data_IF_680154165226
#
_entry.id   IF_680154165226
#
_cell.length_a   1.000
_cell.length_b   1.000
_cell.length_c   1.000
_cell.angle_alpha   90.00
_cell.angle_beta   90.00
_cell.angle_gamma   90.00
#
_symmetry.space_group_name_H-M   'P 1'
#
loop_
_entity.id
_entity.type
_entity.pdbx_description
1 polymer ?
#
# COMPACT_ATOMS: atom_id res chain seq x y z
N UNK A 1 -16.11 6.63 16.50
CA UNK A 1 -14.78 6.78 16.17
C UNK A 1 -14.25 5.16 15.84
N UNK A 2 -13.97 4.11 17.17
CA UNK A 2 -13.44 3.09 17.08
C UNK A 2 -14.36 1.67 16.08
N UNK A 3 -15.69 1.74 16.26
CA UNK A 3 -16.41 1.18 15.74
C UNK A 3 -16.51 1.40 14.21
N UNK A 4 -16.17 2.69 13.95
CA UNK A 4 -16.35 3.10 12.24
C UNK A 4 -15.15 2.85 11.47
N UNK A 5 -13.91 2.79 12.25
CA UNK A 5 -13.04 2.30 12.32
C UNK A 5 -12.76 0.95 11.93
N UNK A 6 -13.15 0.15 12.99
CA UNK A 6 -13.41 -1.55 12.56
C UNK A 6 -14.34 -1.96 11.81
N UNK A 7 -15.44 -0.96 11.24
CA UNK A 7 -16.03 -1.19 9.98
C UNK A 7 -15.21 -1.35 8.75
N UNK A 8 -14.37 -0.04 8.48
CA UNK A 8 -13.63 0.07 7.67
C UNK A 8 -12.32 -0.79 7.61
N UNK A 9 -11.91 -1.33 8.38
CA UNK A 9 -10.79 -2.09 8.27
C UNK A 9 -11.00 -3.53 7.55
N UNK A 10 -12.44 -3.66 7.70
CA UNK A 10 -13.58 -5.24 7.41
C UNK A 10 -12.97 -4.60 5.36
N UNK A 11 -12.32 -6.01 4.93
CA UNK A 11 -12.37 -6.00 3.28
C UNK A 11 -13.52 -6.01 2.61
N UNK A 12 -14.67 -6.56 3.20
CA UNK A 12 -16.30 -6.85 2.37
C UNK A 12 -16.39 -5.31 2.46
N UNK A 13 -16.42 -4.30 3.33
CA UNK A 13 -17.21 -3.29 3.49
C UNK A 13 -16.12 -1.82 2.48
N UNK A 14 -15.10 -2.30 2.98
CA UNK A 14 -14.38 -1.26 1.77
C UNK A 14 -14.13 -1.97 0.21
N UNK A 15 -14.67 -3.04 -0.02
CA UNK A 15 -15.14 -3.33 -0.92
C UNK A 15 -16.24 -3.03 -1.77
N UNK A 16 -17.44 -3.03 -0.91
CA UNK A 16 -18.69 -2.46 -1.30
C UNK A 16 -18.66 -0.41 -1.76
N UNK A 17 -17.54 -0.06 -0.47
CA UNK A 17 -17.17 1.40 -1.12
C UNK A 17 -16.27 1.63 -2.02
N UNK A 18 -15.24 0.78 -2.00
CA UNK A 18 -14.68 1.33 -3.53
C UNK A 18 -15.83 0.37 -4.89
N UNK A 19 -16.98 -0.30 -4.84
CA UNK A 19 -17.17 -0.72 -6.34
C UNK A 19 -18.25 0.23 -6.63
N UNK A 20 -18.44 1.42 -5.70
CA UNK A 20 -19.60 2.48 -6.37
C UNK A 20 -18.92 3.21 -6.96
N UNK A 21 -17.40 3.48 -6.65
CA UNK A 21 -16.89 4.84 -7.31
C UNK A 21 -16.62 4.30 -8.58
N UNK A 22 -16.04 5.09 -9.56
CA UNK A 22 -15.23 4.92 -11.37
C UNK A 22 -13.74 4.32 -11.04
N UNK A 23 -14.08 3.43 -12.04
CA UNK A 23 -12.62 3.11 -11.77
C UNK A 23 -11.17 3.63 -12.11
N UNK A 24 -11.61 4.77 -12.55
CA UNK A 24 -9.93 5.92 -12.11
C UNK A 24 -9.96 6.82 -10.71
N UNK A 25 -11.37 6.74 -10.40
CA UNK A 25 -11.19 6.70 -8.69
C UNK A 25 -10.66 5.50 -7.95
N UNK A 26 -10.92 4.23 -8.03
CA UNK A 26 -10.32 3.03 -7.37
C UNK A 26 -8.99 3.05 -7.38
N UNK A 27 -8.71 3.40 -9.25
CA UNK A 27 -7.30 3.32 -9.72
C UNK A 27 -6.03 4.28 -8.99
N UNK A 28 -6.88 5.49 -8.60
CA UNK A 28 -5.99 6.50 -7.95
C UNK A 28 -6.13 6.50 -6.54
N UNK A 29 -7.35 5.78 -5.63
CA UNK A 29 -7.28 5.26 -4.26
C UNK A 29 -5.56 4.36 -4.36
N UNK A 30 -5.76 3.01 -5.00
CA UNK A 30 -4.67 1.55 -4.92
C UNK A 30 -3.50 2.52 -4.98
N UNK A 31 -3.31 3.70 -6.22
CA UNK A 31 -1.65 4.30 -6.08
C UNK A 31 -1.37 5.10 -5.29
N UNK A 32 -2.45 5.93 -5.14
CA UNK A 32 -2.09 6.36 -3.45
C UNK A 32 -1.83 5.50 -1.99
N UNK A 33 -2.23 4.68 -2.03
CA UNK A 33 -2.03 3.38 -1.18
C UNK A 33 0.03 2.98 -1.85
N UNK A 34 -0.07 2.65 -2.76
CA UNK A 34 1.29 2.61 -2.87
C UNK A 34 2.56 3.57 -2.95
N UNK A 35 1.70 4.50 -3.10
CA UNK A 35 2.98 5.87 -2.44
C UNK A 35 3.22 5.80 -1.46
N UNK A 36 2.22 5.23 -0.47
CA UNK A 36 2.73 5.22 1.12
C UNK A 36 3.58 4.15 1.57
N UNK A 37 3.96 3.06 0.68
CA UNK A 37 4.90 2.00 1.22
C UNK A 37 5.77 2.06 0.35
N UNK A 38 5.75 2.78 -0.53
CA UNK A 38 6.93 2.22 -1.41
C UNK A 38 8.28 2.90 -0.90
N UNK A 39 8.08 3.68 -0.42
CA UNK A 39 9.55 4.06 0.48
C UNK A 39 10.07 2.54 1.38
N UNK A 40 9.44 2.06 2.04
CA UNK A 40 10.15 0.32 2.19
C UNK A 40 11.13 -0.12 1.48
N UNK A 41 10.51 -0.84 0.60
CA UNK A 41 11.00 -0.94 -0.93
C UNK A 41 11.95 -0.45 -0.95
N UNK A 42 12.25 0.92 -0.91
CA UNK A 42 13.97 1.97 -1.37
C UNK A 42 14.62 1.71 0.25
N UNK A 43 14.05 1.31 1.21
CA UNK A 43 15.01 0.97 2.25
C UNK A 43 15.48 -0.41 2.23
N UNK A 44 14.85 -1.39 1.91
CA UNK A 44 14.90 -2.67 1.65
C UNK A 44 16.40 -2.84 0.50
N UNK A 45 16.32 -1.78 -0.55
CA UNK A 45 16.83 -2.08 -1.48
C UNK A 45 18.49 -1.08 -1.04
N UNK A 46 18.37 0.10 -0.14
CA UNK A 46 19.47 0.21 0.35
C UNK A 46 20.38 -0.27 1.79
N UNK A 47 19.72 -1.02 2.47
CA UNK A 47 20.16 -1.36 3.58
C UNK A 47 20.50 -2.96 3.12
N UNK A 48 20.02 -3.59 1.91
CA UNK A 48 20.64 -5.01 1.65
C UNK A 48 21.52 -5.07 0.35
N UNK A 49 21.82 -3.53 -0.06
CA UNK A 49 22.65 -3.28 -1.42
C UNK A 49 21.95 -4.38 -2.93
N UNK A 50 20.61 -4.52 -2.86
CA UNK A 50 20.09 -5.72 -3.44
C UNK A 50 19.21 -4.91 -4.56
N UNK A 51 18.32 -5.27 -5.35
CA UNK A 51 17.03 -5.07 -6.48
C UNK A 51 17.24 -3.53 -7.08
N UNK A 52 16.55 -2.95 -7.77
CA UNK A 52 16.32 -1.69 -8.09
C UNK A 52 15.06 -0.96 -8.32
N UNK A 53 14.98 -0.07 -7.13
CA UNK A 53 13.81 0.66 -6.67
C UNK A 53 13.36 1.57 -7.45
N UNK A 54 14.25 1.86 -8.70
CA UNK A 54 13.58 2.56 -10.17
C UNK A 54 12.66 2.24 -10.72
N UNK A 55 12.61 0.56 -10.47
CA UNK A 55 11.24 -0.21 -11.57
C UNK A 55 10.28 -0.09 -10.79
N UNK A 56 9.57 -0.44 -9.45
CA UNK A 56 8.59 0.11 -8.62
C UNK A 56 8.04 2.00 -8.71
N UNK A 57 9.15 2.59 -8.52
CA UNK A 57 9.08 3.79 -8.87
C UNK A 57 8.37 4.67 -10.34
N UNK A 58 8.73 3.80 -11.40
CA UNK A 58 8.44 3.84 -12.80
C UNK A 58 6.90 3.16 -12.82
N UNK A 59 7.11 1.69 -12.15
CA UNK A 59 5.33 1.51 -12.71
C UNK A 59 4.26 2.51 -11.60
N UNK A 60 4.54 3.14 -10.84
CA UNK A 60 3.87 4.30 -10.33
C UNK A 60 3.46 5.31 -10.87
N UNK A 61 4.66 5.68 -11.40
CA UNK A 61 4.58 7.37 -12.13
C UNK A 61 3.61 6.71 -13.76
N UNK A 62 3.65 5.72 -14.00
CA UNK A 62 3.19 4.81 -15.86
C UNK A 62 1.72 5.29 -15.11
N UNK A 63 0.78 4.89 -13.88
CA UNK A 63 -0.20 4.99 -13.00
C UNK A 63 -0.64 6.60 -12.93
N UNK A 64 -0.04 7.02 -11.91
CA UNK A 64 -0.13 8.56 -12.20
C UNK A 64 -0.52 9.59 -13.72
N UNK A 65 0.94 9.32 -14.61
CA UNK A 65 0.94 9.85 -16.18
C UNK A 65 -0.50 9.50 -16.49
N UNK A 66 -0.69 8.30 -16.33
CA UNK A 66 -2.58 7.75 -16.84
C UNK A 66 -3.63 8.47 -16.54
N UNK A 67 -3.79 8.84 -14.93
CA UNK A 67 -4.58 9.34 -14.24
C UNK A 67 -4.86 10.82 -14.90
N UNK A 68 -3.44 11.55 -15.01
CA UNK A 68 -3.18 12.96 -15.89
C UNK A 68 -3.49 12.62 -16.99
N UNK A 69 -4.40 11.94 -17.76
CA UNK A 69 -4.75 11.97 -19.37
C UNK A 69 -3.62 11.74 -20.57
N UNK A 70 -2.12 10.91 -19.75
CA UNK A 70 -1.32 10.69 -20.29
C UNK A 70 -1.29 9.15 -21.24
N UNK A 71 -1.75 9.20 -22.29
CA UNK A 71 -1.66 8.08 -23.09
C UNK A 71 -0.66 6.79 -23.22
N UNK A 72 -0.76 5.69 -22.04
CA UNK A 72 0.57 4.59 -21.93
C UNK A 72 -0.14 3.52 -22.96
N UNK A 73 1.01 3.01 -23.88
CA UNK A 73 0.90 1.56 -24.12
C UNK A 73 0.57 0.59 -22.60
N UNK A 74 -0.73 -0.36 -23.42
CA UNK A 74 -0.86 -1.26 -22.31
C UNK A 74 0.01 -2.46 -22.29
N UNK A 75 1.01 -2.76 -23.81
CA UNK A 75 2.15 -3.61 -23.60
C UNK A 75 3.00 -2.99 -22.26
N UNK A 76 3.44 -1.90 -22.13
CA UNK A 76 4.53 -1.01 -21.48
C UNK A 76 3.75 -1.40 -19.93
N UNK A 77 2.68 -1.25 -19.68
CA UNK A 77 2.45 -1.14 -18.11
C UNK A 77 2.13 -2.75 -17.99
N UNK A 78 1.99 -3.97 -18.79
CA UNK A 78 2.32 -5.18 -18.65
C UNK A 78 3.97 -5.45 -17.93
N UNK A 79 4.42 -5.29 -19.09
CA UNK A 79 6.02 -5.12 -19.27
C UNK A 79 6.51 -4.51 -17.82
N UNK A 80 5.86 -3.55 -17.12
CA UNK A 80 6.46 -2.81 -15.86
C UNK A 80 5.66 -4.04 -14.60
N UNK A 81 4.33 -4.87 -14.92
CA UNK A 81 4.20 -5.67 -14.20
C UNK A 81 5.02 -7.21 -13.83
N UNK A 82 5.44 -7.46 -15.04
CA UNK A 82 6.70 -8.35 -15.02
C UNK A 82 7.95 -8.26 -14.37
N UNK A 83 8.89 -7.09 -14.36
CA UNK A 83 9.95 -6.85 -13.67
C UNK A 83 9.48 -6.15 -12.90
N UNK A 84 8.59 -5.92 -11.50
CA UNK A 84 8.26 -5.79 -10.36
C UNK A 84 8.39 -7.37 -10.10
N UNK A 85 7.65 -8.37 -10.85
CA UNK A 85 8.22 -10.08 -10.23
C UNK A 85 9.39 -10.77 -10.50
N UNK A 86 10.31 -9.83 -11.39
CA UNK A 86 11.68 -10.90 -11.01
C UNK A 86 12.24 -11.12 -10.35
N UNK A 87 13.26 -12.22 -10.45
CA UNK A 87 13.69 -12.52 -9.33
C UNK A 87 14.89 -11.42 -9.01
N UNK A 88 15.26 -10.78 -9.51
CA UNK A 88 16.39 -9.80 -9.31
C UNK A 88 15.84 -8.22 -8.57
N UNK A 89 14.35 -8.49 -8.81
CA UNK A 89 13.36 -7.11 -8.29
C UNK A 89 12.93 -7.58 -7.23
N UNK A 90 11.94 -8.78 -6.78
CA UNK A 90 11.50 -9.12 -5.51
C UNK A 90 12.31 -10.12 -5.06
N UNK A 91 12.25 -9.79 -3.91
CA UNK A 91 13.02 -10.72 -3.14
C UNK A 91 12.73 -11.43 -2.49
N UNK A 92 13.82 -12.73 -2.75
CA UNK A 92 13.33 -14.10 -2.21
C UNK A 92 13.54 -14.35 -0.55
N UNK A 93 12.62 -14.74 0.05
CA UNK A 93 12.37 -15.04 2.16
C UNK A 93 13.08 -15.97 2.41
N UNK A 94 14.27 -17.08 1.38
CA UNK A 94 15.39 -18.07 1.71
C UNK A 94 16.83 -17.40 1.47
N UNK A 95 16.72 -16.51 0.82
CA UNK A 95 18.13 -15.30 0.42
C UNK A 95 17.55 -13.98 1.42
N UNK A 96 16.38 -13.54 1.56
CA UNK A 96 16.63 -12.74 2.72
C UNK A 96 15.75 -12.36 3.97
N UNK A 97 15.30 -13.93 4.56
CA UNK A 97 14.79 -14.20 5.71
C UNK A 97 14.82 -13.35 6.90
N UNK A 98 16.25 -12.90 7.43
CA UNK A 98 16.67 -12.22 8.17
C UNK A 98 17.00 -10.57 7.77
N UNK A 99 16.30 -10.06 6.67
CA UNK A 99 16.64 -8.83 6.55
C UNK A 99 15.88 -8.16 7.07
N UNK A 100 15.60 -6.89 7.33
CA UNK A 100 14.65 -6.21 8.28
C UNK A 100 13.23 -5.96 7.40
N UNK A 101 13.59 -5.64 6.29
CA UNK A 101 12.52 -5.09 5.04
C UNK A 101 12.22 -6.33 4.35
N UNK A 102 12.77 -7.71 4.34
CA UNK A 102 12.35 -8.64 3.32
C UNK A 102 10.46 -8.85 2.96
N UNK A 103 9.52 -9.27 4.38
CA UNK A 103 8.75 -9.59 4.05
C UNK A 103 7.93 -8.06 3.39
N UNK A 104 8.27 -7.19 3.99
CA UNK A 104 7.46 -5.84 3.65
C UNK A 104 8.02 -4.82 2.02
N UNK A 105 9.02 -5.67 2.07
CA UNK A 105 9.61 -5.67 -0.22
C UNK A 105 8.51 -6.18 -0.82
N UNK A 106 8.26 -7.43 -0.43
CA UNK A 106 7.52 -7.98 -1.10
C UNK A 106 6.41 -7.87 -0.89
N UNK A 107 5.21 -7.39 -0.19
CA UNK A 107 4.20 -6.53 -0.27
C UNK A 107 4.27 -5.91 -0.46
N UNK A 108 5.29 -4.54 -0.80
CA UNK A 108 5.29 -3.52 -1.96
C UNK A 108 5.09 -3.40 -3.06
N UNK A 109 5.91 -4.60 -3.57
CA UNK A 109 5.81 -4.93 -4.92
C UNK A 109 4.65 -5.92 -5.68
N UNK A 110 3.83 -6.66 -4.36
CA UNK A 110 2.61 -7.26 -4.34
C UNK A 110 1.39 -6.33 -5.09
N UNK A 111 1.32 -5.06 -4.05
CA UNK A 111 0.77 -3.71 -4.39
C UNK A 111 0.94 -3.20 -5.86
N UNK A 112 2.06 -2.98 -5.65
CA UNK A 112 2.45 -2.35 -7.15
C UNK A 112 1.93 -3.24 -8.44
N UNK A 113 2.25 -4.84 -8.32
CA UNK A 113 2.01 -5.72 -9.44
C UNK A 113 0.09 -5.84 -9.57
N UNK A 114 -0.38 -5.75 -8.62
CA UNK A 114 -2.03 -5.35 -8.07
C UNK A 114 -2.69 -4.32 -8.94
N UNK A 115 -1.91 -2.93 -8.93
CA UNK A 115 -1.75 -1.86 -9.40
C UNK A 115 -2.09 -2.02 -11.00
N UNK A 116 -0.94 -2.36 -11.75
CA UNK A 116 -0.78 -2.64 -12.69
C UNK A 116 -1.49 -3.73 -13.39
N UNK A 117 -2.04 -4.52 -12.73
CA UNK A 117 -3.49 -5.81 -13.30
C UNK A 117 -4.44 -4.79 -12.95
N UNK A 118 -5.14 -4.23 -12.58
CA UNK A 118 -6.08 -3.16 -12.02
C UNK A 118 -6.20 -2.63 -13.24
N UNK A 119 -4.79 -1.75 -13.87
CA UNK A 119 -5.01 -0.79 -14.88
C UNK A 119 -5.47 -1.45 -15.91
N UNK A 120 -4.61 -2.84 -16.60
CA UNK A 120 -4.50 -3.76 -17.71
C UNK A 120 -5.71 -4.60 -17.07
N UNK A 121 -6.21 -4.86 -16.61
CA UNK A 121 -7.82 -5.78 -16.27
C UNK A 121 -8.84 -5.24 -15.43
N UNK A 122 -9.51 -4.39 -15.51
CA UNK A 122 -10.18 -3.75 -14.10
C UNK A 122 -10.50 -4.79 -13.33
N UNK A 123 -10.60 -5.09 -12.21
CA UNK A 123 -11.17 -6.11 -11.12
C UNK A 123 -10.85 -4.96 -9.68
N UNK A 124 -11.98 -5.02 -9.07
CA UNK A 124 -11.90 -4.73 -7.97
C UNK A 124 -11.37 -5.26 -7.17
N UNK A 125 -10.90 -6.76 -6.73
CA UNK A 125 -10.27 -7.47 -5.90
C UNK A 125 -8.60 -7.11 -6.25
N UNK A 126 -8.17 -6.54 -6.88
CA UNK A 126 -6.84 -6.43 -7.21
C UNK A 126 -6.81 -5.17 -6.64
N UNK A 127 -7.51 -4.09 -6.59
CA UNK A 127 -7.48 -2.62 -6.00
C UNK A 127 -7.52 -3.26 -4.35
N UNK A 128 -8.22 -4.23 -4.24
CA UNK A 128 -8.42 -4.78 -2.92
C UNK A 128 -7.36 -5.82 -2.18
N UNK A 129 -6.75 -5.68 -3.43
CA UNK A 129 -5.18 -6.56 -2.68
C UNK A 129 -4.61 -5.97 -2.49
N UNK A 130 -4.05 -4.74 -2.99
CA UNK A 130 -2.92 -3.38 -2.92
C UNK A 130 -3.54 -2.91 -1.39
N UNK A 131 -4.23 -2.68 -0.57
CA UNK A 131 -5.18 -2.08 0.63
C UNK A 131 -4.25 -3.25 1.19
N UNK A 132 -5.11 -4.92 0.94
CA UNK A 132 -4.70 -5.87 1.80
C UNK A 132 -2.51 -5.56 1.97
N UNK A 133 -1.86 -5.61 0.62
CA UNK A 133 -0.63 -5.61 1.08
C UNK A 133 -0.12 -4.42 2.29
N UNK A 134 -0.81 -3.15 1.89
CA UNK A 134 -0.84 -1.62 2.78
C UNK A 134 -0.76 -2.48 4.28
N UNK A 135 -2.25 -2.72 4.53
CA UNK A 135 -2.05 -3.16 5.68
C UNK A 135 -1.69 -4.41 6.41
N UNK A 136 -0.96 -5.34 5.90
CA UNK A 136 -0.11 -6.16 6.03
C UNK A 136 1.56 -5.57 6.78
N UNK A 137 1.64 -4.50 5.72
CA UNK A 137 2.83 -4.07 6.10
C UNK A 137 2.50 -3.80 7.77
N UNK A 138 2.01 -2.87 8.07
CA UNK A 138 1.59 -1.98 9.28
C UNK A 138 1.28 -3.32 10.39
N UNK A 139 0.70 -4.31 10.13
CA UNK A 139 0.30 -5.60 10.74
C UNK A 139 1.38 -6.07 11.17
N UNK A 140 2.02 -6.38 10.24
CA UNK A 140 3.47 -7.33 10.48
C UNK A 140 4.35 -6.76 11.42
N UNK A 141 4.46 -5.31 11.07
CA UNK A 141 5.17 -4.10 11.89
C UNK A 141 5.27 -4.13 12.94
N UNK A 142 3.94 -3.74 13.35
CA UNK A 142 3.55 -3.74 14.78
C UNK A 142 3.20 -4.97 15.52
N UNK A 143 3.20 -6.06 14.95
CA UNK A 143 3.33 -7.37 15.52
C UNK A 143 4.57 -7.88 15.75
N UNK A 144 5.44 -7.37 15.09
CA UNK A 144 6.71 -7.99 15.36
C UNK A 144 8.06 -7.40 15.82
N UNK A 145 7.55 -5.64 15.69
CA UNK A 145 8.74 -4.96 15.75
C UNK A 145 7.77 -4.08 17.52
N UNK A 146 6.58 -4.02 17.50
CA UNK A 146 6.38 -3.06 18.81
C UNK A 146 6.43 -3.94 19.84
N UNK A 147 7.46 -3.55 20.82
CA UNK A 147 7.58 -4.18 22.01
C UNK A 147 6.00 -4.17 23.57
N UNK A 148 5.74 -3.28 22.87
CA UNK A 148 4.07 -3.20 23.73
C UNK A 148 2.85 -4.05 23.11
N UNK A 149 3.20 -4.14 21.64
CA UNK A 149 2.04 -5.14 21.49
C UNK A 149 2.53 -6.46 21.68
N UNK A 150 1.40 -7.37 22.84
CA UNK A 150 1.48 -8.33 22.72
C UNK A 150 0.12 -9.66 22.27
N UNK A 151 -0.08 -8.93 21.36
CA UNK A 151 -1.23 -10.10 20.45
C UNK A 151 -0.44 -10.84 19.09
N UNK A 152 -0.75 -11.47 18.83
CA UNK A 152 -0.76 -12.68 18.29
C UNK A 152 -1.81 -12.83 17.12
N UNK A 153 -2.60 -13.08 15.87
CA UNK A 153 -3.67 -13.47 15.32
C UNK A 153 -3.79 -15.05 15.75
N UNK A 154 -2.73 -15.76 15.78
CA UNK A 154 -2.63 -16.88 15.77
C UNK A 154 -2.87 -17.72 17.75
N UNK A 155 -2.92 -16.65 18.67
CA UNK A 155 -3.12 -16.93 19.80
C UNK A 155 -4.38 -16.25 20.16
N UNK A 156 -5.07 -15.23 19.90
CA UNK A 156 -5.80 -14.36 20.08
C UNK A 156 -7.01 -14.47 19.26
N UNK A 157 -8.27 -14.21 19.77
CA UNK A 157 -9.53 -14.51 18.93
C UNK A 157 -9.46 -13.27 17.74
N UNK A 158 -9.67 -13.41 16.69
CA UNK A 158 -9.85 -12.35 15.37
C UNK A 158 -10.42 -11.33 16.06
N UNK A 159 -11.45 -10.82 16.38
CA UNK A 159 -12.32 -9.55 16.86
C UNK A 159 -11.24 -8.91 17.95
N UNK A 160 -11.00 -9.87 18.83
CA UNK A 160 -10.12 -8.74 20.23
C UNK A 160 -8.33 -8.32 19.27
N UNK A 161 -7.89 -9.02 18.53
CA UNK A 161 -6.90 -8.60 18.05
C UNK A 161 -6.93 -7.61 17.14
N UNK A 162 -8.36 -7.68 16.26
CA UNK A 162 -8.69 -6.43 15.46
C UNK A 162 -8.71 -5.52 16.53
N UNK A 163 -9.72 -5.35 16.83
CA UNK A 163 -10.14 -4.13 18.39
C UNK A 163 -8.74 -3.74 19.01
N UNK A 164 -7.82 -4.70 19.28
CA UNK A 164 -6.82 -3.85 20.09
C UNK A 164 -5.44 -3.25 19.10
N UNK A 165 -5.42 -3.83 17.97
CA UNK A 165 -4.41 -3.44 16.48
C UNK A 165 -5.05 -2.02 15.80
N UNK A 166 -6.27 -1.90 15.95
CA UNK A 166 -7.24 -0.27 16.15
C UNK A 166 -7.04 0.27 16.51
N UNK A 167 -6.54 0.19 17.82
CA UNK A 167 -5.89 1.08 18.67
C UNK A 167 -4.78 1.25 18.83
N UNK A 168 -3.74 1.20 18.06
CA UNK A 168 -2.17 1.49 17.29
C UNK A 168 -2.15 2.46 16.70
N UNK A 169 -1.06 3.30 17.16
CA UNK A 169 -0.60 4.62 16.31
C UNK A 169 -1.15 4.21 14.85
N UNK A 170 -0.04 3.39 14.73
CA UNK A 170 -0.08 3.31 12.94
C UNK A 170 -1.26 2.69 12.26
N UNK A 171 -1.59 1.91 12.88
CA UNK A 171 -3.42 1.08 12.22
C UNK A 171 -4.08 2.31 12.10
N UNK A 172 -4.52 2.93 13.10
CA UNK A 172 -5.30 4.74 12.98
C UNK A 172 -4.46 5.17 12.49
N UNK A 173 -3.45 5.94 12.31
CA UNK A 173 -3.15 6.43 11.08
C UNK A 173 -3.41 6.20 9.46
N UNK A 174 -2.93 4.99 9.13
CA UNK A 174 -3.23 4.16 7.64
C UNK A 174 -4.70 4.34 7.71
N UNK A 175 -5.93 3.57 8.28
CA UNK A 175 -7.28 3.75 8.11
C UNK A 175 -7.56 4.86 8.04
N UNK A 176 -7.20 6.07 8.82
CA UNK A 176 -7.47 7.41 8.58
C UNK A 176 -7.17 8.13 7.53
N UNK A 177 -6.28 7.55 6.72
CA UNK A 177 -5.47 8.19 5.69
C UNK A 177 -6.22 7.44 4.05
N UNK A 178 -6.79 6.66 4.66
CA UNK A 178 -6.93 5.11 3.63
C UNK A 178 -8.84 6.54 3.70
N UNK A 179 -9.63 6.28 4.70
CA UNK A 179 -10.65 7.86 4.94
C UNK A 179 -11.01 8.59 3.79
N UNK A 180 -9.67 9.54 4.27
CA UNK A 180 -9.64 10.92 3.52
C UNK A 180 -9.06 10.82 2.34
N UNK A 181 -8.22 9.94 1.79
CA UNK A 181 -8.50 9.64 0.34
C UNK A 181 -9.84 9.29 -0.27
N UNK A 182 -10.36 8.47 0.34
CA UNK A 182 -12.14 8.25 -0.25
C UNK A 182 -13.15 9.06 -0.10
N UNK A 183 -12.85 9.84 0.90
CA UNK A 183 -13.65 11.33 0.96
C UNK A 183 -13.64 12.34 -0.09
N UNK A 184 -12.29 12.36 -0.45
CA UNK A 184 -12.01 12.99 -1.87
C UNK A 184 -12.38 12.77 -2.97
N UNK A 185 -11.83 10.96 -3.11
CA UNK A 185 -12.72 11.15 -4.17
C UNK A 185 -14.17 10.83 -4.50
N UNK A 186 -14.80 10.15 -2.91
CA UNK A 186 -16.69 10.62 -3.35
C UNK A 186 -16.79 11.97 -3.47
N UNK A 187 -16.06 13.10 -3.58
CA UNK A 187 -16.48 14.67 -3.68
C UNK A 187 -16.41 14.99 -5.12
N UNK A 188 -15.83 14.47 -5.59
CA UNK A 188 -15.47 14.24 -7.18
C UNK A 188 -16.28 13.79 -8.41
N UNK A 189 -17.00 13.67 -8.74
CA UNK A 189 -17.39 13.33 -10.12
C UNK A 189 -16.67 12.66 -11.28
N UNK A 190 -15.65 13.69 -11.49
CA UNK A 190 -14.52 13.63 -12.06
C UNK A 190 -13.48 13.88 -11.49
N UNK A 191 -12.37 13.20 -11.58
CA UNK A 191 -10.93 13.80 -11.38
C UNK A 191 -10.32 14.65 -11.85
N UNK A 192 -9.94 15.48 -10.73
CA UNK A 192 -8.98 16.91 -11.59
C UNK A 192 -7.61 16.96 -11.05
N UNK A 193 -6.47 17.65 -11.91
CA UNK A 193 -5.38 17.56 -11.94
C UNK A 193 -5.00 17.90 -10.60
N UNK A 194 -6.20 18.58 -9.51
CA UNK A 194 -5.38 19.58 -8.23
C UNK A 194 -6.03 17.92 -7.55
N UNK A 195 -6.73 17.23 -7.70
CA UNK A 195 -7.12 16.11 -6.68
C UNK A 195 -6.22 15.21 -6.64
N UNK A 196 -5.55 14.83 -8.45
CA UNK A 196 -4.37 13.96 -8.37
C UNK A 196 -2.82 14.37 -7.69
N UNK A 197 -2.62 15.71 -8.30
CA UNK A 197 -1.70 16.23 -7.06
C UNK A 197 -1.81 16.16 -5.68
N UNK A 198 -3.27 16.65 -5.29
CA UNK A 198 -3.08 16.49 -3.44
C UNK A 198 -2.53 15.01 -3.32
N UNK A 199 -3.43 13.83 -3.84
CA UNK A 199 -3.22 12.49 -3.61
C UNK A 199 -1.93 11.83 -3.41
N UNK A 200 -1.26 12.47 -4.69
CA UNK A 200 0.33 11.89 -4.84
C UNK A 200 0.93 12.71 -3.64
N UNK A 201 0.54 13.73 -3.94
CA UNK A 201 1.81 14.49 -2.41
C UNK A 201 1.34 14.26 -1.33
N UNK A 202 0.18 14.44 -0.65
CA UNK A 202 0.06 14.00 0.53
C UNK A 202 0.31 12.24 0.33
N UNK A 203 0.10 11.40 0.26
CA UNK A 203 0.44 10.20 -0.18
C UNK A 203 2.38 9.63 0.22
N UNK A 204 2.95 10.50 -0.42
CA UNK A 204 3.99 10.60 -0.68
C UNK A 204 4.90 11.54 0.80
N UNK A 205 4.01 12.34 1.26
CA UNK A 205 4.45 12.62 2.68
C UNK A 205 4.07 11.61 3.69
N UNK A 206 3.15 10.75 3.60
CA UNK A 206 2.45 9.74 4.40
C UNK A 206 3.29 8.85 4.27
N UNK A 207 4.38 8.53 3.48
CA UNK A 207 5.33 7.17 3.10
C UNK A 207 7.01 7.50 3.70
N UNK A 208 7.12 9.10 3.73
CA UNK A 208 8.40 9.17 4.38
C UNK A 208 8.44 9.66 6.03
N UNK A 209 7.27 9.80 6.28
CA UNK A 209 6.66 9.74 8.09
C UNK A 209 6.84 8.31 7.95
N UNK A 210 5.93 7.52 7.42
CA UNK A 210 6.06 5.95 7.85
C UNK A 210 7.08 5.08 8.18
N UNK A 211 8.07 5.41 7.24
CA UNK A 211 9.65 5.22 7.04
C UNK A 211 10.12 5.41 8.21
N UNK A 212 10.16 6.88 8.41
CA UNK A 212 10.72 7.04 9.32
C UNK A 212 10.44 6.49 10.85
N UNK A 213 8.89 6.34 11.33
CA UNK A 213 9.34 5.57 12.28
C UNK A 213 9.25 4.43 12.10
N UNK A 214 9.08 3.39 10.84
CA UNK A 214 9.35 1.75 10.81
C UNK A 214 11.16 1.88 11.57
N UNK A 215 11.85 3.01 10.69
CA UNK A 215 13.54 3.36 11.29
C UNK A 215 13.76 3.33 12.97
N UNK A 216 13.14 4.39 13.40
CA UNK A 216 12.72 4.29 14.82
C UNK A 216 12.61 3.06 15.57
N UNK A 217 12.11 1.86 15.17
CA UNK A 217 12.22 0.94 15.86
C UNK A 217 12.93 -0.10 15.84
N UNK A 218 13.56 0.08 14.68
CA UNK A 218 14.95 -0.62 14.34
C UNK A 218 16.36 -0.37 15.00
N UNK A 219 16.23 0.69 15.83
CA UNK A 219 17.38 1.33 16.30
C UNK A 219 17.06 0.98 18.01
N UNK A 220 15.95 0.34 18.44
CA UNK A 220 15.32 -0.05 19.92
C UNK A 220 15.40 -1.36 20.42
#
# INVERSE_FOLDING_TARGET
>A
MQKLLLNFFKPEILRDELSILPFFHRLSFAVSCCERILPIYHAFCAMENWGDFSIPRKSIDIIWATLQGKEIDSKKVEKYREYCGHDNIFPDAYDFGDAYYCYEAQEVLMAVRATLAAYSKPKIGDIINVVRCTRNIIESSITTRDQFFHLSIQETDSEIFEQEFLKHSLAIREITKEEEDLKILRKEEILTPNSLLFLQGSSQQEGRELIALLNSWAET
#
